data_IF_260220061013
#
_entry.id   IF_260220061013
#
_cell.length_a   1.000
_cell.length_b   1.000
_cell.length_c   1.000
_cell.angle_alpha   90.00
_cell.angle_beta   90.00
_cell.angle_gamma   90.00
#
_symmetry.space_group_name_H-M   'P 1'
#
loop_
_entity.id
_entity.type
_entity.pdbx_description
1 polymer ?
#
# COMPACT_ATOMS: atom_id res chain seq x y z
N UNK A 1 27.48 12.39 -25.19
CA UNK A 1 26.91 12.46 -24.17
C UNK A 1 26.72 11.13 -23.59
N UNK A 2 27.03 10.47 -22.31
CA UNK A 2 27.02 9.34 -21.96
C UNK A 2 25.56 9.13 -21.14
N UNK A 3 25.31 8.34 -22.52
CA UNK A 3 24.22 7.50 -21.84
C UNK A 3 24.63 7.02 -20.65
N UNK A 4 24.23 7.56 -19.25
CA UNK A 4 24.36 6.69 -17.82
C UNK A 4 23.81 5.54 -17.46
N UNK A 5 24.45 5.04 -17.15
CA UNK A 5 23.15 3.77 -16.82
C UNK A 5 22.31 4.37 -15.01
N UNK A 6 21.61 3.43 -15.34
CA UNK A 6 20.60 3.45 -13.40
C UNK A 6 21.43 3.77 -12.53
N UNK A 7 21.80 5.11 -11.85
CA UNK A 7 22.19 5.13 -10.53
C UNK A 7 21.51 4.86 -8.97
N UNK A 8 22.43 3.55 -8.76
CA UNK A 8 22.19 3.73 -7.41
C UNK A 8 22.04 4.44 -6.28
N UNK A 9 23.39 5.41 -6.50
CA UNK A 9 23.47 6.70 -5.66
C UNK A 9 22.19 7.60 -5.67
N UNK A 10 21.68 7.78 -6.96
CA UNK A 10 20.17 8.86 -6.92
C UNK A 10 18.58 8.24 -6.52
N UNK A 11 18.72 7.31 -6.77
CA UNK A 11 17.46 5.99 -6.25
C UNK A 11 17.64 6.22 -4.62
N UNK A 12 18.86 5.98 -4.11
CA UNK A 12 19.46 5.76 -2.64
C UNK A 12 19.05 7.50 -1.53
N UNK A 13 18.71 8.61 -2.79
CA UNK A 13 19.10 10.18 -2.42
C UNK A 13 17.72 10.04 -2.48
N UNK A 14 16.98 10.03 -3.38
CA UNK A 14 15.31 9.88 -3.51
C UNK A 14 14.34 9.12 -1.97
N UNK A 15 15.26 7.84 -1.76
CA UNK A 15 14.27 7.22 -0.72
C UNK A 15 14.85 7.45 0.76
N UNK A 16 16.03 8.08 0.86
CA UNK A 16 16.51 8.95 1.95
C UNK A 16 15.66 10.14 2.26
N UNK A 17 15.05 11.09 1.04
CA UNK A 17 14.83 12.19 1.09
C UNK A 17 12.87 11.68 2.02
N UNK A 18 12.71 10.46 1.06
CA UNK A 18 10.93 10.51 2.15
C UNK A 18 11.24 10.13 2.99
N UNK A 19 12.18 9.58 3.54
CA UNK A 19 12.69 9.05 5.12
C UNK A 19 12.84 10.30 6.02
N UNK A 20 13.37 11.17 5.66
CA UNK A 20 13.28 12.24 6.79
C UNK A 20 12.14 13.55 6.22
N UNK A 21 11.17 13.25 5.31
CA UNK A 21 9.76 14.00 5.45
C UNK A 21 8.98 13.53 6.61
N UNK A 22 8.71 11.75 6.18
CA UNK A 22 8.28 10.69 7.04
C UNK A 22 8.39 11.09 8.51
N UNK A 23 9.95 11.43 9.05
CA UNK A 23 10.39 11.47 10.11
C UNK A 23 9.91 13.15 10.68
N UNK A 24 9.78 13.68 10.08
CA UNK A 24 9.63 15.33 10.30
C UNK A 24 7.58 15.23 10.51
N UNK A 25 7.05 14.21 10.05
CA UNK A 25 5.53 14.90 9.85
C UNK A 25 5.22 13.32 10.56
N UNK A 26 4.72 13.73 11.73
CA UNK A 26 4.37 12.59 12.66
C UNK A 26 3.08 11.90 12.47
N UNK A 27 2.29 12.95 11.57
CA UNK A 27 0.92 12.65 11.33
C UNK A 27 0.49 11.35 10.20
N UNK A 28 1.74 11.30 9.05
CA UNK A 28 1.92 10.29 8.19
C UNK A 28 2.52 8.80 8.78
N UNK A 29 2.51 8.41 10.46
CA UNK A 29 2.80 7.72 10.72
C UNK A 29 1.41 7.11 11.33
N UNK A 30 0.99 7.64 11.86
CA UNK A 30 -0.84 7.53 11.70
C UNK A 30 -1.42 6.85 10.71
N UNK A 31 -1.57 7.37 9.75
CA UNK A 31 -1.83 6.62 8.46
C UNK A 31 -1.31 5.58 8.04
N UNK A 32 -0.34 5.25 8.29
CA UNK A 32 0.47 3.68 8.15
C UNK A 32 0.04 2.30 9.69
N UNK A 33 -0.26 3.27 10.45
CA UNK A 33 -0.05 3.02 11.59
C UNK A 33 -1.58 2.53 12.16
N UNK A 34 -2.47 3.34 12.13
CA UNK A 34 -3.93 3.49 13.42
C UNK A 34 -4.83 2.97 12.13
N UNK A 35 -4.95 3.68 10.88
CA UNK A 35 -5.52 3.07 9.78
C UNK A 35 -5.70 1.41 9.59
N UNK A 36 -4.35 0.70 9.40
CA UNK A 36 -4.59 -0.63 9.17
C UNK A 36 -5.08 -1.18 10.61
N UNK A 37 -4.67 -0.74 12.00
CA UNK A 37 -5.40 -0.99 13.39
C UNK A 37 -7.28 -1.38 13.44
N UNK A 38 -7.31 -0.21 12.16
CA UNK A 38 -8.50 0.06 12.59
C UNK A 38 -9.30 -0.90 11.29
N UNK A 39 -8.76 -1.29 10.43
CA UNK A 39 -9.14 -2.17 9.82
C UNK A 39 -9.64 -3.34 9.68
N UNK A 40 -8.10 -3.67 10.51
CA UNK A 40 -8.28 -5.18 10.99
C UNK A 40 -9.52 -5.32 12.22
N UNK A 41 -9.08 -4.71 13.02
CA UNK A 41 -10.22 -4.79 14.43
C UNK A 41 -11.55 -4.70 13.76
N UNK A 42 -12.23 -3.98 12.53
CA UNK A 42 -13.10 -3.72 12.23
C UNK A 42 -13.71 -5.09 11.71
N UNK A 43 -12.86 -5.34 10.04
CA UNK A 43 -13.07 -6.66 9.63
C UNK A 43 -12.91 -7.85 10.42
N UNK A 44 -11.68 -7.86 11.23
CA UNK A 44 -11.67 -8.82 12.24
C UNK A 44 -12.94 -9.10 13.23
N UNK A 45 -13.43 -7.89 13.49
CA UNK A 45 -14.67 -8.46 14.43
C UNK A 45 -16.00 -8.38 13.93
N UNK A 46 -15.88 -8.39 12.74
CA UNK A 46 -17.05 -8.34 12.07
C UNK A 46 -16.96 -9.92 11.73
N UNK A 47 -15.70 -10.33 11.57
CA UNK A 47 -15.45 -11.74 10.97
C UNK A 47 -16.25 -12.65 12.11
N UNK A 48 -15.45 -12.43 13.30
CA UNK A 48 -16.02 -13.32 14.41
C UNK A 48 -17.39 -13.31 14.65
N UNK A 49 -18.25 -11.92 14.11
CA UNK A 49 -19.43 -12.03 14.69
C UNK A 49 -20.25 -12.90 13.48
N UNK A 50 -19.61 -13.08 11.83
CA UNK A 50 -20.39 -13.65 11.32
C UNK A 50 -20.36 -15.02 11.77
N UNK A 51 -19.04 -15.43 11.93
CA UNK A 51 -18.29 -16.78 12.91
C UNK A 51 -19.69 -17.62 13.68
N UNK A 52 -19.90 -16.80 14.54
CA UNK A 52 -20.90 -16.99 15.91
C UNK A 52 -22.26 -17.11 15.22
N UNK A 53 -23.15 -16.75 13.51
CA UNK A 53 -24.16 -17.33 13.08
C UNK A 53 -24.45 -19.10 13.04
N UNK A 54 -25.13 -19.60 13.31
CA UNK A 54 -25.50 -20.59 12.60
C UNK A 54 -25.95 -20.95 11.36
N UNK A 55 -24.52 -21.98 10.93
CA UNK A 55 -24.31 -21.97 9.16
C UNK A 55 -22.97 -21.68 8.89
N UNK A 56 -22.87 -21.45 7.41
CA UNK A 56 -21.01 -21.07 6.98
C UNK A 56 -19.79 -20.17 7.33
N UNK A 57 -20.37 -19.89 8.87
CA UNK A 57 -19.48 -19.02 9.77
C UNK A 57 -17.98 -19.00 9.51
N UNK A 58 -17.37 -20.39 9.83
CA UNK A 58 -16.46 -20.60 9.76
C UNK A 58 -15.43 -20.24 8.20
N UNK A 59 -15.93 -20.80 7.31
CA UNK A 59 -15.57 -20.54 5.61
C UNK A 59 -15.08 -19.11 5.59
N UNK A 60 -16.21 -17.87 6.24
CA UNK A 60 -16.65 -16.59 6.03
C UNK A 60 -15.44 -15.70 6.96
N UNK A 61 -15.31 -16.14 8.06
CA UNK A 61 -14.12 -15.91 8.74
C UNK A 61 -12.81 -15.55 8.26
N UNK A 62 -12.37 -16.89 7.72
CA UNK A 62 -11.07 -16.76 7.20
C UNK A 62 -10.81 -15.96 5.74
N UNK A 63 -12.49 -16.01 4.47
CA UNK A 63 -12.14 -14.72 3.53
C UNK A 63 -11.87 -13.64 4.41
N UNK A 64 -12.38 -13.45 5.10
CA UNK A 64 -12.71 -11.79 5.99
C UNK A 64 -11.03 -11.75 6.47
N UNK A 65 -10.56 -12.13 7.20
CA UNK A 65 -9.32 -12.11 7.70
C UNK A 65 -8.49 -11.99 7.05
N UNK A 66 -8.75 -13.24 6.26
CA UNK A 66 -7.09 -13.35 4.54
C UNK A 66 -7.04 -12.36 3.80
N UNK A 67 -8.54 -11.92 3.52
CA UNK A 67 -8.79 -10.75 2.25
C UNK A 67 -8.52 -9.73 3.27
N UNK A 68 -8.84 -9.35 3.98
CA UNK A 68 -8.25 -7.79 4.95
C UNK A 68 -6.73 -7.71 5.08
N UNK A 69 -5.93 -9.19 5.51
CA UNK A 69 -4.50 -9.03 5.62
C UNK A 69 -4.20 -9.10 4.01
N UNK A 70 -3.89 -9.62 3.22
CA UNK A 70 -3.74 -9.35 1.69
C UNK A 70 -4.33 -8.33 1.50
N UNK A 71 -5.09 -7.49 1.15
CA UNK A 71 -5.65 -6.30 0.60
C UNK A 71 -4.80 -5.31 1.42
N UNK A 72 -3.98 -5.27 2.76
CA UNK A 72 -3.17 -4.56 2.99
C UNK A 72 -2.03 -4.22 2.55
N UNK A 73 -1.56 -5.31 1.73
CA UNK A 73 -0.55 -5.74 0.95
C UNK A 73 -0.38 -4.85 -0.53
N UNK A 74 -1.83 -4.42 -0.94
CA UNK A 74 -2.27 -3.49 -1.84
C UNK A 74 -2.15 -2.47 -1.61
N UNK A 75 -3.05 -2.10 -0.52
CA UNK A 75 -3.36 -0.80 -0.10
C UNK A 75 -1.99 -0.26 0.37
N UNK A 76 -0.92 -0.51 1.40
CA UNK A 76 0.40 0.17 1.98
C UNK A 76 0.98 -0.11 0.36
N UNK A 77 1.32 -0.70 -0.67
CA UNK A 77 2.05 -0.74 -1.30
C UNK A 77 1.46 0.30 -2.49
N UNK A 78 0.26 0.62 -2.76
CA UNK A 78 -0.35 2.05 -4.08
C UNK A 78 -0.07 3.21 -2.86
N UNK A 79 -0.47 3.23 -1.74
CA UNK A 79 -0.60 4.32 -1.18
C UNK A 79 0.68 4.92 -0.84
N UNK A 80 2.06 4.43 -0.56
CA UNK A 80 3.40 4.39 -0.01
C UNK A 80 3.95 5.42 -1.40
N UNK A 81 3.57 4.35 -2.71
CA UNK A 81 4.33 4.86 -4.00
C UNK A 81 3.91 6.50 -4.53
N UNK A 82 2.07 6.39 -4.12
CA UNK A 82 1.21 7.77 -5.02
C UNK A 82 1.47 8.41 -3.86
N UNK A 83 1.29 8.64 -2.87
CA UNK A 83 1.41 9.82 -1.23
C UNK A 83 3.63 10.34 -1.61
N UNK A 84 4.24 9.48 -1.96
CA UNK A 84 5.66 9.33 -2.31
C UNK A 84 5.81 10.55 -3.57
N UNK A 85 4.97 10.45 -4.32
CA UNK A 85 4.96 11.17 -5.40
C UNK A 85 3.89 12.61 -5.40
N UNK A 86 3.27 12.57 -4.43
CA UNK A 86 2.36 13.80 -3.82
C UNK A 86 3.00 14.48 -3.42
N UNK A 87 4.09 14.03 -2.34
CA UNK A 87 4.82 15.06 -1.69
C UNK A 87 5.74 15.77 -2.21
N UNK A 88 6.19 15.47 -3.51
CA UNK A 88 6.67 16.84 -4.38
C UNK A 88 5.91 17.54 -5.32
N UNK A 89 4.86 16.94 -4.67
CA UNK A 89 3.96 18.24 -5.60
C UNK A 89 3.33 19.41 -3.97
N UNK A 90 3.00 19.10 -3.37
CA UNK A 90 2.72 19.57 -1.77
C UNK A 90 4.04 20.30 -1.42
N UNK A 91 5.07 19.72 -1.22
CA UNK A 91 6.15 20.32 -1.02
C UNK A 91 6.80 21.69 -2.04
N UNK A 92 6.10 21.35 -3.06
CA UNK A 92 6.25 22.31 -4.44
C UNK A 92 7.89 22.29 -4.98
N UNK A 93 8.13 21.34 -4.75
CA UNK A 93 9.65 20.42 -5.13
C UNK A 93 9.97 19.80 -6.41
N UNK A 94 8.77 19.73 -7.49
CA UNK A 94 8.84 18.70 -8.27
C UNK A 94 9.42 20.20 -9.56
N UNK A 95 9.36 21.12 -9.59
CA UNK A 95 10.37 21.77 -10.75
C UNK A 95 11.78 21.38 -10.07
N UNK A 96 12.42 21.74 -9.29
CA UNK A 96 13.55 21.30 -8.77
C UNK A 96 13.88 19.92 -8.92
N UNK A 97 13.10 18.93 -9.02
CA UNK A 97 13.55 17.64 -9.19
C UNK A 97 13.77 17.64 -11.20
N UNK A 98 12.91 18.55 -11.65
CA UNK A 98 12.88 18.04 -13.10
C UNK A 98 14.56 18.88 -13.41
N UNK A 99 15.03 20.33 -13.01
CA UNK A 99 16.31 20.46 -13.15
C UNK A 99 17.76 19.64 -12.89
N UNK A 100 17.32 18.59 -12.33
CA UNK A 100 18.55 17.87 -11.73
C UNK A 100 18.73 16.69 -12.68
N UNK A 101 19.82 16.10 -13.02
CA UNK A 101 19.87 14.82 -14.23
C UNK A 101 18.84 13.46 -13.37
N UNK A 102 18.28 13.75 -12.81
CA UNK A 102 17.28 12.63 -12.34
C UNK A 102 16.44 11.83 -13.05
N UNK A 103 16.59 10.95 -13.43
CA UNK A 103 15.90 9.90 -14.67
C UNK A 103 14.42 9.74 -13.65
N UNK A 104 12.98 9.46 -14.46
CA UNK A 104 12.02 9.09 -13.94
C UNK A 104 11.97 7.62 -13.63
N UNK A 105 12.71 7.38 -14.15
CA UNK A 105 12.95 5.76 -13.56
C UNK A 105 13.75 5.43 -11.83
N UNK A 106 14.82 6.03 -12.00
CA UNK A 106 15.43 6.33 -10.98
C UNK A 106 14.21 6.92 -9.73
N UNK A 107 13.58 7.59 -9.85
CA UNK A 107 12.37 8.56 -8.94
C UNK A 107 11.69 7.66 -8.53
N UNK A 108 11.12 7.06 -9.16
CA UNK A 108 9.91 6.09 -8.99
C UNK A 108 10.79 4.91 -8.15
N UNK A 109 11.99 3.94 -8.65
CA UNK A 109 12.54 3.29 -7.91
C UNK A 109 13.39 3.44 -6.76
N UNK A 110 13.12 4.60 -6.16
CA UNK A 110 13.75 5.28 -5.01
C UNK A 110 12.18 5.58 -4.29
N UNK A 111 11.24 6.15 -4.93
CA UNK A 111 10.01 6.01 -3.92
C UNK A 111 9.47 4.55 -3.78
N UNK A 112 9.77 3.72 -4.44
CA UNK A 112 9.61 2.23 -4.25
C UNK A 112 10.00 1.86 -3.18
N UNK A 113 11.25 1.83 -3.23
CA UNK A 113 12.67 1.36 -2.45
C UNK A 113 11.98 1.97 -0.77
N UNK A 114 11.82 3.15 -0.73
CA UNK A 114 11.14 3.38 0.89
C UNK A 114 10.05 3.17 1.18
N UNK A 115 9.17 3.36 -0.16
CA UNK A 115 7.72 2.45 -0.01
C UNK A 115 7.76 0.92 0.32
N UNK A 116 8.41 0.18 0.21
CA UNK A 116 9.03 -1.04 0.63
C UNK A 116 8.83 -1.24 2.47
N UNK A 117 9.74 -0.27 2.72
CA UNK A 117 9.90 -0.26 4.18
C UNK A 117 8.65 0.28 4.68
N UNK A 118 7.69 1.00 3.97
CA UNK A 118 6.42 1.49 5.34
C UNK A 118 5.56 -0.07 4.73
N UNK A 119 5.78 -0.75 3.52
CA UNK A 119 4.39 -1.59 3.60
C UNK A 119 5.03 -2.85 4.85
N UNK A 120 6.48 -3.09 4.92
CA UNK A 120 7.29 -4.16 5.63
C UNK A 120 6.12 -4.14 7.09
N UNK A 121 6.46 -2.25 7.91
CA UNK A 121 5.68 -1.88 8.39
C UNK A 121 4.03 -2.60 9.17
N UNK A 122 3.70 -1.69 7.72
CA UNK A 122 2.03 -1.61 7.61
C UNK A 122 1.65 -3.31 7.74
N UNK A 123 1.80 -3.86 6.55
CA UNK A 123 1.31 -5.33 6.81
C UNK A 123 2.33 -6.15 8.11
N UNK A 124 3.32 -6.00 8.27
CA UNK A 124 3.70 -6.23 9.42
C UNK A 124 2.67 -5.93 10.56
N UNK A 125 2.40 -4.77 10.94
CA UNK A 125 1.50 -4.52 12.36
C UNK A 125 0.30 -4.90 11.40
N UNK A 126 -0.17 -5.25 10.69
CA UNK A 126 -1.61 -5.85 10.26
C UNK A 126 -1.92 -7.76 10.81
N UNK A 127 -0.53 -7.93 10.38
CA UNK A 127 -0.14 -9.13 10.40
C UNK A 127 0.06 -9.83 11.95
N UNK A 128 0.69 -9.19 12.88
CA UNK A 128 1.03 -9.03 13.92
C UNK A 128 -0.85 -8.63 15.14
N UNK A 129 -1.46 -7.97 14.66
CA UNK A 129 -2.93 -7.79 15.27
C UNK A 129 -3.89 -8.94 14.91
N UNK A 130 -3.45 -9.32 13.90
CA UNK A 130 -4.58 -10.30 12.98
C UNK A 130 -4.11 -11.91 14.28
N UNK A 131 -2.94 -11.69 14.04
CA UNK A 131 -2.40 -12.95 15.04
C UNK A 131 -3.05 -12.76 16.70
N UNK A 132 -2.61 -11.83 17.13
CA UNK A 132 -2.48 -11.27 18.29
C UNK A 132 -4.50 -11.30 18.88
N UNK A 133 -4.87 -10.28 18.07
CA UNK A 133 -6.71 -9.99 18.87
C UNK A 133 -7.64 -11.02 18.28
N UNK A 134 -7.38 -12.15 16.72
CA UNK A 134 -8.30 -12.93 16.33
C UNK A 134 -7.34 -13.99 16.20
N UNK A 135 -6.17 -14.48 16.71
CA UNK A 135 -5.58 -15.86 16.63
C UNK A 135 -5.60 -16.36 14.78
N UNK A 136 -5.15 -15.06 14.29
CA UNK A 136 -5.26 -15.94 12.56
C UNK A 136 -3.73 -15.43 12.56
N UNK A 137 -3.13 -16.81 11.91
CA UNK A 137 -1.49 -16.82 11.43
C UNK A 137 -1.68 -17.32 10.28
N UNK A 138 -1.21 -15.52 9.37
CA UNK A 138 -1.20 -15.71 8.17
C UNK A 138 0.31 -16.29 7.72
N UNK A 139 1.26 -16.91 8.55
CA UNK A 139 2.55 -17.64 8.38
C UNK A 139 2.41 -18.97 8.17
N UNK A 140 1.35 -19.23 8.40
CA UNK A 140 0.85 -20.46 8.11
C UNK A 140 0.97 -21.11 6.28
N UNK A 141 0.76 -20.32 5.61
CA UNK A 141 0.99 -20.10 4.14
C UNK A 141 2.46 -19.77 4.03
N UNK A 142 2.98 -20.03 4.81
CA UNK A 142 4.80 -21.00 4.45
C UNK A 142 5.14 -19.58 3.68
N UNK A 143 5.75 -19.93 2.43
CA UNK A 143 6.72 -19.50 1.46
C UNK A 143 5.89 -19.57 0.27
N UNK A 144 4.51 -19.84 0.61
CA UNK A 144 3.59 -19.36 -0.63
C UNK A 144 2.98 -17.89 -0.21
N UNK A 145 3.13 -17.17 0.79
CA UNK A 145 3.09 -15.97 0.78
C UNK A 145 4.08 -15.32 0.12
N UNK A 146 5.04 -15.20 -0.33
CA UNK A 146 6.01 -14.38 -1.28
C UNK A 146 5.59 -14.27 -2.29
N UNK A 147 5.19 -15.20 -3.40
CA UNK A 147 4.56 -14.90 -4.76
C UNK A 147 3.85 -13.81 -4.98
N UNK A 148 2.47 -14.51 -3.82
CA UNK A 148 1.24 -13.21 -4.07
C UNK A 148 1.73 -12.34 -3.43
N UNK A 149 2.13 -11.99 -2.26
CA UNK A 149 2.32 -10.47 -1.86
C UNK A 149 3.10 -10.14 -2.99
N UNK A 150 4.07 -10.65 -3.54
CA UNK A 150 4.87 -9.91 -4.80
C UNK A 150 4.36 -9.52 -5.93
N UNK A 151 3.11 -10.66 -6.17
CA UNK A 151 1.76 -9.59 -7.32
C UNK A 151 0.89 -8.78 -6.84
N UNK A 152 0.94 -8.59 -5.73
CA UNK A 152 0.20 -7.55 -5.11
C UNK A 152 0.47 -6.39 -4.91
N UNK A 153 1.66 -6.57 -4.38
CA UNK A 153 3.03 -5.43 -4.24
C UNK A 153 3.36 -4.50 -6.37
N UNK A 154 3.05 -6.02 -6.75
CA UNK A 154 3.28 -4.81 -8.18
C UNK A 154 1.97 -4.92 -8.64
N UNK A 155 0.76 -4.88 -8.30
CA UNK A 155 -0.54 -4.51 -8.67
C UNK A 155 -0.85 -3.06 -7.88
N UNK A 156 -0.31 -2.75 -6.87
CA UNK A 156 -0.18 -1.47 -5.85
C UNK A 156 0.40 -0.63 -6.84
N UNK A 157 1.79 -1.10 -7.46
CA UNK A 157 2.66 0.42 -8.08
C UNK A 157 2.07 0.35 -9.53
N UNK A 158 1.24 -0.62 -10.13
CA UNK A 158 0.66 -0.29 -11.49
C UNK A 158 -0.29 0.88 -11.12
N UNK A 159 -1.07 0.54 -10.19
CA UNK A 159 -2.44 1.38 -9.16
C UNK A 159 -1.66 2.90 -9.41
N UNK A 160 -0.52 2.89 -8.16
CA UNK A 160 0.08 4.08 -8.08
C UNK A 160 0.35 4.80 -9.41
N UNK A 161 1.17 4.27 -10.15
CA UNK A 161 1.68 4.64 -10.81
C UNK A 161 0.34 5.04 -12.09
N UNK A 162 -0.96 4.43 -11.97
CA UNK A 162 -1.67 4.94 -13.00
C UNK A 162 -2.34 6.87 -12.20
N UNK A 163 -2.67 6.53 -11.01
CA UNK A 163 -3.20 7.82 -9.71
C UNK A 163 -2.45 8.78 -10.63
N UNK A 164 -0.62 8.78 -10.25
CA UNK A 164 0.45 9.57 -10.50
C UNK A 164 0.39 10.33 -11.74
N UNK A 165 0.03 9.42 -12.73
CA UNK A 165 -0.01 9.69 -14.34
C UNK A 165 -1.67 11.17 -14.03
N UNK A 166 -2.41 10.09 -13.42
CA UNK A 166 -3.88 11.39 -13.95
C UNK A 166 -3.80 12.60 -13.23
N UNK A 167 -3.04 12.29 -11.50
CA UNK A 167 -2.48 13.55 -11.04
C UNK A 167 -1.80 14.15 -11.72
N UNK A 168 -1.11 14.18 -12.72
CA UNK A 168 0.01 15.06 -13.12
C UNK A 168 -0.52 15.66 -14.25
N UNK A 169 -1.93 14.88 -15.20
CA UNK A 169 -2.51 15.89 -16.13
C UNK A 169 -3.94 16.37 -15.55
N UNK A 170 -4.26 15.86 -14.37
CA UNK A 170 -5.53 16.87 -14.11
C UNK A 170 -5.21 18.21 -12.63
N UNK A 171 -3.95 17.89 -12.57
CA UNK A 171 -3.95 18.40 -11.36
C UNK A 171 -3.96 18.25 -10.22
N UNK A 172 -4.35 19.09 -8.96
CA UNK A 172 -4.58 18.82 -7.78
C UNK A 172 -6.42 18.36 -7.22
N UNK A 173 -6.92 18.89 -8.38
CA UNK A 173 -8.10 18.19 -8.26
C UNK A 173 -8.38 16.60 -8.77
N UNK A 174 -7.15 15.99 -8.77
CA UNK A 174 -7.71 13.99 -8.80
C UNK A 174 -6.85 13.26 -8.20
N UNK A 175 -5.82 14.59 -6.93
CA UNK A 175 -5.63 13.79 -5.88
C UNK A 175 -6.46 13.04 -4.86
N UNK A 176 -7.71 13.47 -4.78
CA UNK A 176 -8.27 12.48 -4.39
C UNK A 176 -8.72 10.87 -4.69
N UNK A 177 -8.07 11.16 -6.41
CA UNK A 177 -7.93 9.26 -6.69
C UNK A 177 -6.66 8.55 -5.85
N UNK A 178 -5.75 9.27 -5.49
CA UNK A 178 -4.78 8.65 -4.59
C UNK A 178 -5.44 7.56 -3.66
N UNK A 179 -6.16 7.86 -2.87
CA UNK A 179 -7.59 6.82 -2.05
C UNK A 179 -8.88 6.33 -2.25
N UNK A 180 -9.20 7.23 -3.33
CA UNK A 180 -10.55 7.13 -3.88
C UNK A 180 -10.66 5.83 -4.51
N UNK A 181 -9.42 5.42 -5.50
CA UNK A 181 -9.34 4.19 -6.27
C UNK A 181 -9.54 2.59 -6.27
N UNK A 182 -8.66 2.65 -4.30
CA UNK A 182 -8.86 1.39 -3.78
C UNK A 182 -9.70 1.50 -3.48
N UNK A 183 -11.21 2.20 -3.15
CA UNK A 183 -12.39 1.76 -2.78
C UNK A 183 -13.37 1.38 -3.99
N UNK A 184 -12.47 1.67 -4.77
CA UNK A 184 -13.70 1.12 -6.35
C UNK A 184 -12.76 -0.38 -6.68
N UNK A 185 -11.91 -0.56 -6.55
CA UNK A 185 -11.09 -1.91 -6.50
C UNK A 185 -11.18 -3.06 -5.74
N UNK A 186 -11.19 -2.22 -4.29
CA UNK A 186 -11.97 -3.35 -3.61
C UNK A 186 -12.78 -4.44 -3.49
N UNK A 187 -14.14 -4.34 -3.56
CA UNK A 187 -15.41 -4.88 -3.81
C UNK A 187 -15.12 -5.82 -5.31
N UNK A 188 -14.38 -5.16 -6.48
CA UNK A 188 -14.30 -5.33 -7.63
C UNK A 188 -13.40 -6.76 -7.31
N UNK A 189 -12.88 -7.14 -6.62
CA UNK A 189 -11.65 -7.89 -6.78
C UNK A 189 -11.95 -9.62 -5.84
N UNK A 190 -13.36 -9.00 -4.94
CA UNK A 190 -13.66 -10.22 -4.63
C UNK A 190 -12.93 -10.37 -3.24
N UNK A 191 -11.85 -9.60 -2.36
CA UNK A 191 -11.62 -9.47 -1.09
C UNK A 191 -12.26 -10.19 0.03
N UNK A 192 -13.33 -10.00 0.26
CA UNK A 192 -14.21 -10.34 1.35
C UNK A 192 -14.93 -11.29 0.98
N UNK A 193 -15.42 -11.70 -0.48
CA UNK A 193 -16.17 -12.90 -0.44
C UNK A 193 -16.21 -13.23 -2.18
N UNK A 194 -16.99 -14.34 -2.41
CA UNK A 194 -16.12 -15.02 -3.53
C UNK A 194 -16.84 -14.02 -4.95
N UNK A 195 -16.15 -14.54 -5.91
CA UNK A 195 -16.27 -13.63 -6.83
C UNK A 195 -17.43 -13.68 -7.74
N UNK A 196 -18.00 -15.01 -7.63
CA UNK A 196 -19.20 -15.30 -8.08
C UNK A 196 -20.70 -14.64 -7.01
N UNK A 197 -20.42 -14.37 -6.04
CA UNK A 197 -21.67 -13.52 -5.63
C UNK A 197 -21.80 -12.30 -6.21
N UNK A 198 -20.85 -11.56 -7.28
CA UNK A 198 -20.80 -10.30 -7.47
C UNK A 198 -21.99 -10.77 -9.31
#
# INVERSE_FOLDING_TARGET
MSVGGLSWMRIRAVARRHRYVMQRSPHRLFDISVWPLVDVLLFGSIGVFVSQGRGAGSPAFGYLLGGIVLWHVVYQSQIAVSTGFLEETWSRNLLNLMVTPLKEVEYVAGVALFGLVKLVIGVGLVALLALAAFSFDITSLGLGLIPIASILLIVGWVIALFVVGVVLRFGSGAEALAWGVLFVVMPLSGVFYPVEAL
#
